data_IF_288846706476
#
_entry.id   IF_288846706476
#
_cell.length_a   1.000
_cell.length_b   1.000
_cell.length_c   1.000
_cell.angle_alpha   90.00
_cell.angle_beta   90.00
_cell.angle_gamma   90.00
#
_symmetry.space_group_name_H-M   'P 1'
#
loop_
_entity.id
_entity.type
_entity.pdbx_description
1 polymer ?
#
# COMPACT_ATOMS: atom_id res chain seq x y z
N UNK A 1 -21.55 -7.42 -9.96
CA UNK A 1 -22.11 -7.10 -9.12
C UNK A 1 -20.74 -8.54 -8.03
N UNK A 2 -20.13 -7.05 -7.05
CA UNK A 2 -18.88 -7.94 -6.15
C UNK A 2 -19.69 -8.40 -5.19
N UNK A 3 -19.82 -9.81 -4.88
CA UNK A 3 -19.81 -10.47 -3.87
C UNK A 3 -19.81 -9.87 -2.49
N UNK A 4 -20.72 -10.26 -1.71
CA UNK A 4 -20.86 -9.58 -0.31
C UNK A 4 -19.57 -9.88 0.55
N UNK A 5 -19.04 -11.53 0.27
CA UNK A 5 -17.91 -12.28 0.62
C UNK A 5 -16.82 -11.18 -0.19
N UNK A 6 -16.53 -10.39 -1.09
CA UNK A 6 -15.94 -9.54 -1.59
C UNK A 6 -15.34 -7.90 -1.02
N UNK A 7 -16.46 -7.78 -0.05
CA UNK A 7 -16.64 -6.73 0.57
C UNK A 7 -16.22 -6.55 1.84
N UNK A 8 -16.39 -8.04 2.60
CA UNK A 8 -16.17 -8.29 3.58
C UNK A 8 -14.20 -9.00 3.86
N UNK A 9 -13.40 -9.30 2.50
CA UNK A 9 -12.52 -9.66 2.42
C UNK A 9 -11.72 -8.17 2.05
N UNK A 10 -12.34 -7.26 1.50
CA UNK A 10 -11.77 -5.58 1.39
C UNK A 10 -11.44 -5.08 2.59
N UNK A 11 -12.50 -5.24 3.56
CA UNK A 11 -12.35 -4.67 5.17
C UNK A 11 -11.17 -5.49 5.81
N UNK A 12 -10.73 -7.12 6.23
CA UNK A 12 -9.89 -7.66 6.25
C UNK A 12 -9.00 -7.05 5.40
N UNK A 13 -8.69 -7.30 4.21
CA UNK A 13 -7.05 -6.61 3.79
C UNK A 13 -6.97 -5.09 4.28
N UNK A 14 -7.72 -4.19 4.50
CA UNK A 14 -7.71 -2.92 4.74
C UNK A 14 -7.23 -2.81 6.23
N UNK A 15 -7.42 -3.30 6.85
CA UNK A 15 -7.77 -3.56 8.29
C UNK A 15 -6.21 -4.35 8.53
N UNK A 16 -5.90 -5.50 7.94
CA UNK A 16 -4.56 -5.80 8.17
C UNK A 16 -3.30 -4.92 7.16
N UNK A 17 -3.74 -3.91 6.33
CA UNK A 17 -2.57 -3.26 5.68
C UNK A 17 -2.38 -1.96 6.62
N UNK A 18 -3.44 -1.64 7.48
CA UNK A 18 -3.66 -0.41 8.74
C UNK A 18 -2.39 -0.91 9.46
N UNK A 19 -2.26 -2.37 9.84
CA UNK A 19 -1.44 -2.94 11.15
C UNK A 19 -0.53 -3.00 10.33
N UNK A 20 -0.12 -3.35 9.38
CA UNK A 20 1.60 -3.21 8.54
C UNK A 20 2.28 -2.05 8.13
N UNK A 21 1.07 -1.06 7.74
CA UNK A 21 1.68 0.40 8.17
C UNK A 21 2.50 0.87 9.45
N UNK A 22 1.59 0.50 10.14
CA UNK A 22 1.95 0.83 11.65
C UNK A 22 2.94 0.10 11.82
N UNK A 23 3.20 -1.03 11.84
CA UNK A 23 4.10 -1.92 11.98
C UNK A 23 5.57 -1.04 11.21
N UNK A 24 5.26 -1.18 10.10
CA UNK A 24 6.54 -0.68 9.10
C UNK A 24 7.19 0.91 10.01
N UNK A 25 6.03 1.70 10.90
CA UNK A 25 6.16 2.73 11.04
C UNK A 25 7.02 2.60 12.23
N UNK A 26 6.59 1.57 13.19
CA UNK A 26 7.08 1.24 13.92
C UNK A 26 8.65 0.72 14.32
N UNK A 27 8.88 0.05 13.32
CA UNK A 27 10.42 -0.38 13.06
C UNK A 27 11.16 0.74 12.74
N UNK A 28 10.91 1.86 11.81
CA UNK A 28 11.10 2.38 11.13
C UNK A 28 11.91 3.78 12.58
N UNK A 29 11.09 3.85 13.41
CA UNK A 29 10.99 4.66 14.09
C UNK A 29 11.69 4.35 15.81
N UNK A 30 11.17 2.84 16.42
CA UNK A 30 10.99 2.84 17.88
C UNK A 30 12.42 2.12 17.70
N UNK A 31 12.45 0.55 16.57
CA UNK A 31 13.46 -0.41 16.71
C UNK A 31 14.25 0.36 15.29
N UNK A 32 14.67 1.67 14.74
CA UNK A 32 16.17 2.32 14.45
C UNK A 32 15.84 1.17 12.68
N UNK A 33 14.80 0.79 11.97
CA UNK A 33 15.04 -0.38 11.06
C UNK A 33 15.85 0.28 9.46
N UNK A 34 16.74 -0.37 8.95
CA UNK A 34 17.13 0.42 7.82
C UNK A 34 15.98 1.01 6.77
N UNK A 35 15.84 1.91 5.93
CA UNK A 35 14.89 1.97 4.92
C UNK A 35 15.05 0.83 3.76
N UNK A 36 16.22 0.30 3.37
CA UNK A 36 16.19 -0.33 2.19
C UNK A 36 15.74 -1.88 2.95
N UNK A 37 15.75 -2.26 4.45
CA UNK A 37 15.11 -3.65 5.06
C UNK A 37 13.19 -3.21 4.91
N UNK A 38 12.94 -1.93 4.77
CA UNK A 38 11.27 -1.52 4.79
C UNK A 38 11.00 -1.20 3.48
N UNK A 39 11.79 -0.76 2.48
CA UNK A 39 11.19 -0.79 1.33
C UNK A 39 12.69 -0.95 0.21
N UNK A 40 12.36 -1.97 -0.49
CA UNK A 40 13.84 -3.19 -0.92
C UNK A 40 13.61 -1.90 -2.23
N UNK A 41 13.13 -1.38 -2.73
CA UNK A 41 12.95 -0.88 -3.67
C UNK A 41 13.94 0.73 -3.87
N UNK A 42 14.45 1.14 -2.12
CA UNK A 42 14.94 1.90 -2.01
C UNK A 42 16.35 1.29 -1.28
N UNK A 43 17.45 1.12 -2.18
CA UNK A 43 18.36 0.45 -1.62
C UNK A 43 19.55 1.04 -0.95
N UNK A 44 19.80 2.60 -1.48
CA UNK A 44 20.93 3.43 -0.85
C UNK A 44 20.39 3.61 0.75
N UNK A 45 21.59 3.16 1.03
CA UNK A 45 21.59 3.54 2.09
C UNK A 45 22.01 4.50 3.35
N UNK A 46 22.47 5.81 1.66
CA UNK A 46 23.05 6.92 2.12
C UNK A 46 21.62 7.89 2.46
N UNK A 47 20.49 7.09 2.13
CA UNK A 47 18.84 7.73 2.63
C UNK A 47 18.57 7.84 4.27
N UNK A 48 19.04 6.75 4.67
CA UNK A 48 18.82 7.04 6.02
C UNK A 48 19.90 7.57 7.07
N UNK A 49 20.68 8.60 6.46
CA UNK A 49 21.35 9.72 7.40
C UNK A 49 21.00 10.80 6.74
N UNK A 50 19.70 10.90 5.94
CA UNK A 50 19.18 11.69 5.52
C UNK A 50 17.84 12.13 6.46
N UNK A 51 17.65 12.86 8.03
CA UNK A 51 16.69 13.27 8.61
C UNK A 51 15.13 12.97 8.00
N UNK A 52 15.47 13.69 7.23
CA UNK A 52 13.99 14.14 6.08
C UNK A 52 13.46 13.17 5.83
N UNK A 53 14.20 12.54 4.87
CA UNK A 53 13.94 11.18 4.33
C UNK A 53 13.11 10.63 4.66
N UNK A 54 13.56 9.63 6.05
CA UNK A 54 13.02 9.13 7.30
C UNK A 54 11.37 9.55 7.68
N UNK A 55 11.53 10.59 8.22
CA UNK A 55 10.46 11.58 8.41
C UNK A 55 9.24 11.32 7.25
N UNK A 56 9.27 11.54 5.90
CA UNK A 56 8.68 11.72 5.03
C UNK A 56 8.17 10.54 4.65
N UNK A 57 9.07 9.51 4.94
CA UNK A 57 8.99 7.86 4.41
C UNK A 57 7.79 7.17 5.97
N UNK A 58 8.01 7.57 6.93
CA UNK A 58 6.93 7.60 8.21
C UNK A 58 5.71 8.20 8.17
N UNK A 59 6.05 9.73 8.03
CA UNK A 59 4.70 10.20 7.56
C UNK A 59 3.85 9.84 6.55
N UNK A 60 4.58 9.13 5.40
CA UNK A 60 3.48 8.62 4.51
C UNK A 60 3.44 6.88 5.06
N UNK A 61 3.36 6.18 5.94
CA UNK A 61 3.02 4.87 6.26
C UNK A 61 2.01 5.33 7.34
N UNK A 62 2.04 6.41 8.01
CA UNK A 62 0.89 6.83 8.93
C UNK A 62 -0.22 6.96 8.05
N UNK A 63 0.00 8.16 6.83
CA UNK A 63 -0.71 8.59 6.35
C UNK A 63 -1.91 7.24 5.38
N UNK A 64 -1.12 6.31 4.56
CA UNK A 64 -1.55 5.56 4.31
C UNK A 64 -2.50 4.29 4.79
N UNK A 65 -1.61 3.98 6.04
CA UNK A 65 -2.87 3.78 7.32
C UNK A 65 -3.85 4.01 7.93
N UNK A 66 -4.01 5.30 8.40
CA UNK A 66 -4.91 6.06 8.68
C UNK A 66 -6.09 5.69 7.33
N UNK A 67 -5.91 6.09 6.16
CA UNK A 67 -6.64 6.28 4.75
C UNK A 67 -7.24 4.60 4.67
N UNK A 68 -6.25 3.62 5.01
CA UNK A 68 -7.20 2.10 4.91
C UNK A 68 -7.71 1.81 6.33
N UNK A 69 -7.34 2.46 7.29
CA UNK A 69 -8.62 2.40 8.15
C UNK A 69 -9.95 3.30 8.28
N UNK A 70 -10.02 4.32 7.62
CA UNK A 70 -11.06 5.11 7.20
C UNK A 70 -11.97 4.25 6.42
N UNK A 71 -11.11 3.96 5.33
CA UNK A 71 -11.68 2.78 4.31
C UNK A 71 -12.63 2.01 4.57
N UNK A 72 -11.75 0.73 5.52
CA UNK A 72 -11.92 -0.14 6.47
C UNK A 72 -13.39 0.05 7.13
N UNK A 73 -13.56 1.47 8.16
CA UNK A 73 -14.69 1.89 8.96
C UNK A 73 -15.57 1.86 8.18
N UNK A 74 -15.78 2.41 6.87
CA UNK A 74 -16.72 3.03 5.67
C UNK A 74 -16.23 2.21 4.22
N UNK A 75 -16.51 0.90 4.61
CA UNK A 75 -16.18 0.11 2.62
C UNK A 75 -16.90 0.81 1.68
N UNK A 76 -17.89 1.56 2.39
CA UNK A 76 -19.32 2.04 1.09
C UNK A 76 -18.92 3.48 0.76
N UNK A 77 -18.11 4.32 1.46
CA UNK A 77 -17.64 5.14 0.87
C UNK A 77 -16.90 5.28 0.01
N UNK A 78 -17.18 5.59 -1.04
CA UNK A 78 -16.12 5.72 -2.25
C UNK A 78 -15.02 6.62 -2.66
N UNK A 79 -14.96 7.49 -1.80
CA UNK A 79 -14.21 9.15 -1.64
C UNK A 79 -12.89 8.45 -1.09
N UNK A 80 -13.20 7.63 -0.06
CA UNK A 80 -11.94 7.15 1.17
C UNK A 80 -11.45 5.61 -0.12
N UNK A 81 -12.38 4.97 -0.36
CA UNK A 81 -11.63 4.12 -1.63
C UNK A 81 -10.82 4.67 -2.84
N UNK A 82 -11.74 5.66 -3.60
CA UNK A 82 -11.14 6.11 -4.84
C UNK A 82 -9.54 6.41 -4.08
N UNK A 83 -9.62 7.83 -3.32
CA UNK A 83 -8.42 8.00 -2.34
C UNK A 83 -7.34 7.25 -2.57
N UNK A 84 -7.55 6.28 -1.45
CA UNK A 84 -6.67 4.93 -1.69
C UNK A 84 -6.50 4.21 -2.48
N UNK A 85 -7.06 4.36 -3.56
CA UNK A 85 -7.08 3.59 -5.64
C UNK A 85 -5.99 5.07 -5.76
N UNK A 86 -5.79 5.52 -5.91
CA UNK A 86 -5.38 7.03 -6.25
C UNK A 86 -3.73 6.92 -5.66
N UNK A 87 -3.60 7.11 -4.55
CA UNK A 87 -2.92 7.08 -3.90
C UNK A 87 -1.53 5.98 -4.03
N UNK A 88 -2.53 4.09 -4.17
CA UNK A 88 -1.47 3.24 -4.26
C UNK A 88 -1.34 2.85 -5.53
N UNK A 89 -1.91 4.12 -6.73
CA UNK A 89 -1.55 3.53 -7.95
C UNK A 89 -0.24 4.54 -8.03
N UNK A 90 -0.16 5.82 -7.80
CA UNK A 90 1.07 6.69 -7.57
C UNK A 90 2.27 6.24 -6.83
N UNK A 91 2.02 5.41 -5.63
CA UNK A 91 2.79 4.71 -5.06
C UNK A 91 4.02 3.99 -5.62
N UNK A 92 3.10 2.84 -6.36
CA UNK A 92 3.03 2.05 -7.23
C UNK A 92 4.16 2.53 -8.65
N UNK A 93 3.52 3.20 -9.46
CA UNK A 93 4.15 4.11 -10.49
C UNK A 93 5.50 4.84 -9.85
N UNK A 94 5.77 5.96 -8.99
CA UNK A 94 6.94 5.61 -8.47
C UNK A 94 8.01 5.00 -7.97
N UNK A 95 7.33 3.77 -7.28
CA UNK A 95 8.45 2.48 -6.85
C UNK A 95 8.77 1.99 -7.99
N UNK A 96 7.66 1.70 -9.17
CA UNK A 96 8.17 1.25 -10.70
C UNK A 96 9.28 2.19 -11.25
N UNK A 97 9.39 3.73 -11.46
CA UNK A 97 10.24 4.82 -11.92
C UNK A 97 11.58 4.68 -11.46
N UNK A 98 11.75 4.92 -9.83
CA UNK A 98 12.66 4.31 -9.07
C UNK A 98 13.69 3.13 -9.33
N UNK A 99 12.90 2.25 -9.80
CA UNK A 99 14.14 0.96 -9.95
C UNK A 99 14.35 0.92 -11.56
N UNK A 100 13.04 1.59 -12.42
CA UNK A 100 13.45 1.06 -13.84
C UNK A 100 13.98 2.45 -14.62
N UNK A 101 13.90 3.65 -13.94
CA UNK A 101 14.79 4.82 -14.23
C UNK A 101 15.37 5.35 -13.49
N UNK A 102 15.60 5.71 -11.83
CA UNK A 102 16.78 6.41 -11.36
C UNK A 102 17.57 5.14 -10.80
N UNK A 103 17.47 4.24 -10.38
CA UNK A 103 18.19 3.08 -10.52
C UNK A 103 18.74 2.45 -11.66
N UNK A 104 18.40 2.44 -12.93
CA UNK A 104 18.57 2.37 -14.45
C UNK A 104 18.10 0.22 -14.44
N UNK A 105 17.75 -0.12 -13.50
CA UNK A 105 17.83 -1.50 -13.27
C UNK A 105 16.82 -2.05 -14.44
N UNK A 106 17.62 -3.00 -15.36
CA UNK A 106 16.82 -3.37 -16.73
C UNK A 106 15.68 -4.35 -16.17
N UNK A 107 14.40 -4.43 -16.63
CA UNK A 107 13.03 -5.23 -16.14
C UNK A 107 13.74 -6.64 -16.38
N UNK A 108 14.15 -7.05 -17.47
CA UNK A 108 15.10 -8.51 -17.79
C UNK A 108 15.77 -8.95 -16.05
N UNK A 109 16.80 -8.18 -15.71
CA UNK A 109 16.88 -8.11 -14.17
C UNK A 109 16.52 -8.55 -13.43
N UNK A 110 15.25 -8.15 -12.97
CA UNK A 110 14.18 -7.87 -12.03
C UNK A 110 13.33 -9.39 -12.02
N UNK A 111 13.22 -9.93 -13.23
CA UNK A 111 12.84 -11.07 -13.80
C UNK A 111 13.60 -12.23 -13.28
N UNK A 112 15.02 -12.13 -13.89
CA UNK A 112 15.87 -13.21 -14.18
C UNK A 112 17.06 -13.35 -12.81
N UNK A 113 17.15 -12.08 -12.15
CA UNK A 113 18.38 -12.37 -11.44
C UNK A 113 17.55 -11.93 -10.18
N UNK A 114 18.22 -13.47 -9.23
CA UNK A 114 17.53 -13.42 -7.80
C UNK A 114 18.08 -12.35 -6.50
N UNK A 115 19.60 -11.84 -6.93
CA UNK A 115 19.76 -10.51 -6.17
C UNK A 115 18.68 -9.50 -6.20
N UNK A 116 17.56 -9.49 -7.16
CA UNK A 116 16.41 -8.05 -7.39
C UNK A 116 15.17 -9.22 -7.08
N UNK A 117 15.30 -10.45 -6.73
CA UNK A 117 13.82 -11.23 -5.94
C UNK A 117 12.86 -10.38 -4.92
N UNK A 118 13.49 -9.98 -3.78
CA UNK A 118 13.02 -8.69 -2.69
C UNK A 118 12.29 -7.49 -3.41
N UNK A 119 13.17 -7.06 -4.39
CA UNK A 119 12.48 -5.89 -4.99
C UNK A 119 11.54 -6.38 -6.10
N UNK A 120 11.86 -6.99 -6.77
CA UNK A 120 10.64 -8.09 -8.02
C UNK A 120 9.27 -7.97 -7.14
N UNK A 121 9.28 -9.03 -5.81
CA UNK A 121 8.23 -8.96 -4.67
C UNK A 121 7.35 -8.36 -4.30
N UNK A 122 8.23 -7.00 -3.67
CA UNK A 122 8.02 -6.24 -3.24
C UNK A 122 6.89 -5.18 -4.28
N UNK A 123 7.38 -4.74 -5.83
CA UNK A 123 6.82 -4.30 -6.78
C UNK A 123 5.49 -5.13 -7.15
N UNK A 124 5.82 -6.11 -6.92
CA UNK A 124 4.74 -6.87 -7.23
C UNK A 124 3.69 -6.74 -6.15
N UNK A 125 3.71 -7.06 -5.78
CA UNK A 125 2.94 -6.68 -4.78
C UNK A 125 2.09 -5.19 -4.56
N UNK A 126 3.03 -4.39 -4.73
CA UNK A 126 2.54 -2.62 -4.69
C UNK A 126 0.93 -2.69 -6.22
N UNK A 127 1.89 -3.66 -7.45
CA UNK A 127 0.99 -3.54 -8.55
C UNK A 127 -0.68 -4.35 -7.94
N UNK A 128 0.00 -5.60 -7.11
CA UNK A 128 -1.11 -6.13 -6.91
C UNK A 128 -2.20 -5.78 -6.10
N UNK A 129 -1.75 -4.71 -5.25
CA UNK A 129 -2.60 -3.52 -4.49
C UNK A 129 -3.49 -2.67 -4.91
N UNK A 130 -2.63 -1.90 -6.02
CA UNK A 130 -2.98 -0.73 -6.77
C UNK A 130 -3.96 -1.48 -7.73
N UNK A 131 -3.61 -2.85 -8.17
CA UNK A 131 -5.49 -3.36 -9.33
C UNK A 131 -6.72 -3.63 -8.68
N UNK A 132 -6.02 -4.40 -7.19
CA UNK A 132 -7.03 -4.54 -6.41
C UNK A 132 -8.10 -3.47 -5.78
N UNK A 133 -7.72 -2.44 -5.43
CA UNK A 133 -8.24 -0.91 -4.59
C UNK A 133 -8.64 -0.61 -6.05
N UNK A 134 -8.21 -0.37 -7.13
CA UNK A 134 -8.84 0.38 -8.47
C UNK A 134 -9.92 -0.47 -8.68
N UNK A 135 -9.92 -1.88 -8.48
CA UNK A 135 -11.43 -3.02 -8.76
C UNK A 135 -12.12 -2.48 -7.93
N UNK A 136 -12.14 -2.42 -6.79
CA UNK A 136 -13.04 -2.65 -5.78
C UNK A 136 -13.72 -0.91 -5.36
N UNK A 137 -12.47 -0.07 -5.86
CA UNK A 137 -13.08 1.33 -5.94
C UNK A 137 -14.67 1.66 -7.42
N UNK A 138 -14.05 0.93 -8.45
CA UNK A 138 -14.60 1.08 -9.11
C UNK A 138 -16.26 0.33 -8.86
N UNK A 139 -16.43 -1.43 -8.11
CA UNK A 139 -17.05 -1.79 -7.59
C UNK A 139 -18.28 -1.44 -7.65
N UNK A 140 -19.72 -1.57 -7.72
CA UNK A 140 -20.79 -1.47 -7.26
C UNK A 140 -20.72 -1.88 -5.73
N UNK A 141 -21.39 -0.72 -4.73
CA UNK A 141 -21.35 -0.43 -3.28
C UNK A 141 -22.09 -1.70 -3.42
N UNK A 142 -22.06 -2.46 -1.90
CA UNK A 142 -22.90 -3.64 -1.50
C UNK A 142 -24.45 -3.41 -0.83
N UNK A 143 -25.26 -3.76 -1.21
CA UNK A 143 -26.48 -3.59 -0.86
C UNK A 143 -26.39 -2.74 0.68
N UNK A 144 -27.36 -1.98 0.83
CA UNK A 144 -27.49 -1.62 2.30
C UNK A 144 -28.18 -3.15 3.11
N UNK A 145 -27.68 -3.64 4.32
CA UNK A 145 -28.11 -4.62 4.77
C UNK A 145 -29.54 -3.42 5.29
N UNK A 146 -30.45 -4.43 5.17
CA UNK A 146 -32.09 -3.66 5.21
C UNK A 146 -31.89 -3.53 7.43
N UNK A 147 -31.96 -2.30 7.45
CA UNK A 147 -32.04 -1.22 8.57
C UNK A 147 -33.32 -2.62 9.12
N UNK A 148 -33.44 -3.63 10.19
CA UNK A 148 -34.48 -3.70 10.57
C UNK A 148 -35.61 -2.54 11.28
N UNK A 149 -36.45 -1.91 10.12
CA UNK A 149 -37.61 -1.29 11.15
C UNK A 149 -37.56 -1.89 12.49
N UNK A 150 -37.00 -0.98 13.53
CA UNK A 150 -37.57 -0.97 14.78
C UNK A 150 -39.41 -0.25 14.59
N UNK A 151 -40.04 -0.93 14.43
CA UNK A 151 -41.35 -0.32 15.11
C UNK A 151 -41.20 -0.49 16.84
#
# INVERSE_FOLDING_TARGET
MAPAVAWSVLRAYLILGFALEMHTFVRLYYTSMPLRDLAPSLPDAGLDAIPIFRRLFGTYCVTLGVLRLLAAIDVRNRLYLSVLAVTHTIEALFSISEVLVYQATPLTALLTDIAHAPTTAFLGVLVAQMSFLAYMAAAPSPPAKNAKKLN
#
